data_IF_404596486999
#
_entry.id   IF_404596486999
#
_cell.length_a   1.000
_cell.length_b   1.000
_cell.length_c   1.000
_cell.angle_alpha   90.00
_cell.angle_beta   90.00
_cell.angle_gamma   90.00
#
_symmetry.space_group_name_H-M   'P 1'
#
loop_
_entity.id
_entity.type
_entity.pdbx_description
1 polymer ?
#
# COMPACT_ATOMS: atom_id res chain seq x y z
N UNK A 1 -3.85 22.87 21.14
CA UNK A 1 -3.01 24.49 20.89
C UNK A 1 -3.96 24.61 19.92
N UNK A 2 -5.03 25.34 19.82
CA UNK A 2 -6.11 25.92 19.21
C UNK A 2 -5.61 27.45 18.44
N UNK A 3 -5.17 27.42 17.52
CA UNK A 3 -5.26 28.64 16.61
C UNK A 3 -6.28 29.86 16.83
N UNK A 4 -6.67 29.95 17.32
CA UNK A 4 -7.51 31.24 17.87
C UNK A 4 -6.65 32.24 17.68
N UNK A 5 -6.18 32.77 16.35
CA UNK A 5 -5.60 33.93 16.10
C UNK A 5 -6.33 34.30 14.73
N UNK A 6 -6.77 34.78 14.07
CA UNK A 6 -7.84 35.51 13.30
C UNK A 6 -6.61 35.49 11.82
N UNK A 7 -5.88 34.35 11.64
CA UNK A 7 -5.12 34.81 10.45
C UNK A 7 -5.70 35.22 9.17
N UNK A 8 -4.93 36.57 8.95
CA UNK A 8 -5.49 37.72 8.08
C UNK A 8 -4.56 37.12 6.42
N UNK A 9 -5.24 36.18 5.93
CA UNK A 9 -5.07 35.13 4.97
C UNK A 9 -5.54 36.16 3.19
N UNK A 10 -4.31 36.55 2.60
CA UNK A 10 -4.68 37.03 1.38
C UNK A 10 -5.49 36.12 0.50
N UNK A 11 -6.73 36.60 0.34
CA UNK A 11 -7.55 35.47 -0.95
C UNK A 11 -7.30 35.23 -2.23
N UNK A 12 -6.22 35.61 -2.72
CA UNK A 12 -5.90 35.77 -4.17
C UNK A 12 -4.66 35.54 -4.13
N UNK A 13 -3.89 35.90 -3.29
CA UNK A 13 -1.96 34.60 -3.29
C UNK A 13 -2.19 33.67 -2.06
N UNK A 14 -2.65 33.85 -1.31
CA UNK A 14 -3.03 32.77 -0.51
C UNK A 14 -1.97 33.14 1.02
N UNK A 15 -1.51 34.47 0.90
CA UNK A 15 -0.09 34.85 1.26
C UNK A 15 -0.80 35.62 2.47
N UNK A 16 -0.23 34.94 4.11
CA UNK A 16 -0.28 35.35 5.49
C UNK A 16 0.69 36.59 5.74
N UNK A 17 0.42 37.75 5.51
CA UNK A 17 1.66 38.78 6.24
C UNK A 17 1.98 38.70 7.73
N UNK A 18 0.99 38.06 8.75
CA UNK A 18 1.81 38.13 9.83
C UNK A 18 2.45 36.83 10.32
N UNK A 19 2.90 35.86 9.15
CA UNK A 19 3.82 34.67 9.70
C UNK A 19 4.68 34.54 8.42
N UNK A 20 4.39 35.37 7.65
CA UNK A 20 5.45 35.18 6.09
C UNK A 20 4.98 33.32 5.50
N UNK A 21 3.66 33.17 5.57
CA UNK A 21 3.79 31.69 5.24
C UNK A 21 2.36 31.66 3.87
N UNK A 22 2.24 31.07 3.09
CA UNK A 22 1.44 30.91 1.98
C UNK A 22 0.87 29.13 2.03
N UNK A 23 -0.49 29.62 2.38
CA UNK A 23 -1.75 28.83 2.62
C UNK A 23 -2.37 28.51 1.58
N UNK A 24 -3.00 27.14 1.75
CA UNK A 24 -4.18 27.00 0.69
C UNK A 24 -5.39 27.76 0.33
N UNK A 25 -5.84 28.14 -0.79
CA UNK A 25 -6.99 28.76 -1.15
C UNK A 25 -7.72 28.10 -1.23
N UNK A 26 -7.95 26.65 -1.04
CA UNK A 26 -9.31 25.93 -0.87
C UNK A 26 -9.27 25.65 0.63
N UNK A 27 -10.85 25.59 0.96
CA UNK A 27 -11.79 25.54 2.42
C UNK A 27 -10.40 24.19 2.70
N UNK A 28 -9.96 24.29 4.10
CA UNK A 28 -10.00 23.34 4.56
C UNK A 28 -10.74 22.15 4.71
N UNK A 29 -10.33 20.91 4.41
CA UNK A 29 -10.95 19.58 4.75
C UNK A 29 -11.10 19.29 6.02
N UNK A 30 -12.27 18.96 6.72
CA UNK A 30 -12.10 18.13 7.82
C UNK A 30 -11.60 16.68 7.62
N UNK A 31 -11.04 16.39 8.37
CA UNK A 31 -9.31 15.24 8.61
C UNK A 31 -10.26 14.28 9.68
N UNK A 32 -10.66 13.13 9.34
CA UNK A 32 -11.10 12.24 10.30
C UNK A 32 -10.63 12.31 11.61
N UNK A 33 -11.52 12.76 12.44
CA UNK A 33 -10.77 12.54 13.97
C UNK A 33 -10.69 11.86 14.80
N UNK A 34 -10.25 10.24 14.45
CA UNK A 34 -10.15 9.22 14.73
C UNK A 34 -8.29 8.90 14.41
N UNK A 35 -7.65 9.15 15.35
CA UNK A 35 -6.37 9.28 15.25
C UNK A 35 -5.95 7.42 14.55
N UNK A 36 -6.70 5.96 15.23
CA UNK A 36 -6.36 4.99 14.99
C UNK A 36 -6.86 4.67 13.43
N UNK A 37 -7.49 5.48 12.90
CA UNK A 37 -8.22 5.02 11.74
C UNK A 37 -7.41 4.81 10.38
N UNK A 38 -7.45 3.47 9.99
CA UNK A 38 -5.70 3.53 8.93
C UNK A 38 -6.46 3.79 7.41
N UNK A 39 -5.58 4.00 6.92
CA UNK A 39 -6.17 4.61 5.73
C UNK A 39 -6.64 3.47 4.13
N UNK A 40 -6.62 2.31 5.33
CA UNK A 40 -7.19 1.20 4.59
C UNK A 40 -9.14 1.39 4.58
N UNK A 41 -9.15 1.28 6.09
CA UNK A 41 -10.71 1.17 6.21
C UNK A 41 -11.18 2.85 5.59
N UNK A 42 -10.36 3.62 6.33
CA UNK A 42 -10.84 5.28 5.56
C UNK A 42 -11.21 5.19 4.13
N UNK A 43 -10.75 4.60 3.36
CA UNK A 43 -11.26 4.26 1.69
C UNK A 43 -11.96 3.54 1.82
N UNK A 44 -11.84 2.05 1.87
CA UNK A 44 -12.78 1.36 1.71
C UNK A 44 -14.03 1.77 2.42
N UNK A 45 -14.27 2.60 3.36
CA UNK A 45 -15.86 2.75 4.24
C UNK A 45 -16.25 4.12 3.31
N UNK A 46 -15.75 4.83 2.26
CA UNK A 46 -16.21 5.76 1.46
C UNK A 46 -17.16 5.11 0.32
N UNK A 47 -18.38 5.32 0.20
CA UNK A 47 -19.35 5.13 -1.22
C UNK A 47 -18.59 5.52 -2.03
N UNK A 48 -18.26 4.33 -3.10
CA UNK A 48 -17.29 4.39 -4.08
C UNK A 48 -18.62 4.27 -5.43
N UNK A 49 -18.91 5.13 -6.26
CA UNK A 49 -20.23 5.45 -6.79
C UNK A 49 -20.18 4.58 -8.00
N UNK A 50 -18.62 4.36 -8.55
CA UNK A 50 -18.24 3.29 -9.38
C UNK A 50 -18.43 2.20 -9.68
N UNK A 51 -18.61 1.34 -10.52
CA UNK A 51 -18.75 -0.38 -10.75
C UNK A 51 -16.97 -0.78 -10.97
N UNK A 52 -16.25 -0.13 -11.33
CA UNK A 52 -15.18 -0.26 -11.51
C UNK A 52 -13.96 0.47 -11.00
N UNK A 53 -13.14 0.05 -10.45
CA UNK A 53 -11.68 0.45 -9.69
C UNK A 53 -10.84 0.52 -10.47
N UNK A 54 -10.35 -0.50 -11.02
CA UNK A 54 -8.73 -0.67 -12.25
C UNK A 54 -9.58 -1.53 -13.26
N UNK A 55 -8.73 -0.67 -14.36
CA UNK A 55 -8.82 -1.14 -15.55
C UNK A 55 -6.96 -1.51 -15.92
N UNK A 56 -6.72 -2.73 -16.38
CA UNK A 56 -5.46 -3.20 -17.07
C UNK A 56 -5.67 -2.96 -18.53
N UNK A 57 -4.95 -1.85 -18.64
CA UNK A 57 -4.83 -0.98 -19.91
C UNK A 57 -4.47 -2.20 -21.40
N UNK A 58 -3.69 -3.22 -20.85
CA UNK A 58 -3.00 -4.20 -21.97
C UNK A 58 -4.46 -5.51 -22.29
N UNK A 59 -4.99 -6.04 -21.31
CA UNK A 59 -5.65 -6.99 -21.82
C UNK A 59 -7.27 -6.11 -21.75
N UNK A 60 -7.70 -5.10 -21.22
CA UNK A 60 -9.08 -4.49 -21.19
C UNK A 60 -9.20 -5.22 -19.70
N UNK A 61 -9.14 -6.26 -19.28
CA UNK A 61 -9.59 -6.88 -17.80
C UNK A 61 -10.27 -5.94 -16.68
N UNK A 62 -10.97 -5.63 -16.06
CA UNK A 62 -11.81 -4.71 -15.27
C UNK A 62 -11.93 -5.24 -13.61
N UNK A 63 -11.73 -4.59 -12.42
CA UNK A 63 -11.58 -5.04 -11.72
C UNK A 63 -12.64 -4.20 -10.83
N UNK A 64 -14.19 -4.40 -9.92
CA UNK A 64 -14.73 -4.01 -9.37
C UNK A 64 -14.12 -3.54 -8.15
N UNK A 65 -14.90 -2.39 -7.34
CA UNK A 65 -14.25 -1.68 -5.85
C UNK A 65 -14.69 -2.80 -5.25
N UNK A 66 -15.80 -3.69 -5.07
CA UNK A 66 -16.32 -5.06 -4.28
C UNK A 66 -15.00 -5.81 -4.34
N UNK A 67 -14.66 -6.38 -5.62
CA UNK A 67 -13.54 -7.36 -5.94
C UNK A 67 -12.16 -7.07 -5.33
N UNK A 68 -11.72 -5.92 -5.10
CA UNK A 68 -10.93 -5.05 -4.87
C UNK A 68 -10.79 -5.11 -3.52
N UNK A 69 -11.66 -5.08 -2.28
CA UNK A 69 -12.38 -4.89 -0.76
C UNK A 69 -12.26 -6.74 -0.53
N UNK A 70 -13.09 -7.63 -1.28
CA UNK A 70 -13.25 -8.80 -1.13
C UNK A 70 -11.49 -9.31 -0.87
N UNK A 71 -10.74 -9.17 -1.81
CA UNK A 71 -9.35 -9.32 -2.26
C UNK A 71 -8.46 -8.71 -0.95
N UNK A 72 -8.79 -7.55 -0.80
CA UNK A 72 -7.80 -6.96 0.29
C UNK A 72 -8.15 -7.67 1.94
N UNK A 73 -9.39 -7.79 1.78
CA UNK A 73 -9.70 -9.30 3.00
C UNK A 73 -9.32 -10.25 3.23
N UNK A 74 -9.40 -11.21 1.70
CA UNK A 74 -8.88 -11.95 1.87
C UNK A 74 -7.28 -12.63 2.21
N UNK A 75 -6.74 -11.62 1.41
CA UNK A 75 -4.98 -11.43 1.70
C UNK A 75 -4.38 -10.81 3.41
N UNK A 76 -5.03 -9.83 3.70
CA UNK A 76 -4.95 -9.79 4.75
C UNK A 76 -5.48 -11.07 6.11
N UNK A 77 -6.46 -11.20 5.78
CA UNK A 77 -6.68 -12.70 6.71
C UNK A 77 -5.86 -13.67 6.63
N UNK A 78 -5.27 -13.82 5.32
CA UNK A 78 -3.93 -14.87 5.13
C UNK A 78 -2.63 -14.47 5.54
N UNK A 79 -2.01 -13.11 5.72
CA UNK A 79 -0.93 -13.00 6.55
C UNK A 79 -1.56 -12.72 7.45
N UNK A 80 -2.35 -12.56 8.24
CA UNK A 80 -2.66 -12.33 9.70
C UNK A 80 -2.48 -13.80 10.07
N UNK A 81 -3.24 -15.12 8.79
CA UNK A 81 -2.95 -16.21 10.14
C UNK A 81 -2.02 -16.32 10.29
N UNK A 82 -0.60 -15.85 9.35
CA UNK A 82 0.72 -16.38 9.26
C UNK A 82 1.60 -15.93 9.83
N UNK A 83 1.08 -14.84 10.28
CA UNK A 83 1.89 -14.42 12.54
C UNK A 83 2.08 -12.73 11.69
N UNK A 84 1.62 -12.31 10.27
CA UNK A 84 2.35 -10.93 10.32
C UNK A 84 1.03 -10.24 11.43
N UNK A 85 2.11 -9.19 12.03
CA UNK A 85 1.32 -8.12 12.70
C UNK A 85 1.68 -6.79 12.77
N UNK A 86 1.18 -5.78 13.15
CA UNK A 86 1.83 -4.32 13.40
C UNK A 86 3.13 -4.01 13.62
N UNK A 87 4.06 -3.50 12.70
CA UNK A 87 5.29 -3.20 12.29
C UNK A 87 6.17 -4.66 11.79
N UNK A 88 5.43 -5.41 11.55
CA UNK A 88 6.12 -5.72 10.71
C UNK A 88 6.51 -5.29 9.39
N UNK A 89 7.66 -5.22 8.49
CA UNK A 89 8.13 -5.40 6.80
C UNK A 89 7.52 -6.36 6.03
N UNK A 90 7.12 -5.48 5.01
CA UNK A 90 6.90 -6.53 3.87
C UNK A 90 7.21 -6.02 2.52
N UNK A 91 8.41 -6.49 1.96
CA UNK A 91 8.33 -5.88 0.24
C UNK A 91 7.44 -6.11 -0.31
N UNK A 92 7.03 -5.18 -1.46
CA UNK A 92 6.68 -5.58 -2.77
C UNK A 92 7.63 -5.39 -3.70
N UNK A 93 7.83 -6.76 -4.96
CA UNK A 93 8.65 -6.04 -6.08
C UNK A 93 8.17 -7.05 -6.90
N UNK A 94 7.27 -5.94 -7.38
CA UNK A 94 6.04 -6.01 -8.85
C UNK A 94 6.29 -5.15 -9.53
N UNK A 95 6.00 -5.44 -10.89
CA UNK A 95 5.51 -4.75 -11.77
C UNK A 95 4.02 -3.98 -11.84
N UNK A 96 3.75 -3.17 -12.37
CA UNK A 96 2.00 -2.04 -11.94
C UNK A 96 1.26 -3.50 -12.45
N UNK A 97 0.29 -3.91 -11.17
CA UNK A 97 -0.52 -4.95 -11.34
C UNK A 97 -1.85 -4.36 -10.48
N UNK A 98 -2.96 -5.29 -10.94
CA UNK A 98 -4.03 -5.34 -9.55
C UNK A 98 -3.63 -5.74 -8.82
N UNK A 99 -2.76 -6.72 -8.25
CA UNK A 99 -2.26 -6.97 -6.69
C UNK A 99 -1.44 -6.08 -6.33
N UNK A 100 -0.82 -5.05 -7.22
CA UNK A 100 -0.24 -3.89 -6.36
C UNK A 100 -0.98 -3.35 -4.92
N UNK A 101 -2.06 -2.43 -5.42
CA UNK A 101 -3.17 -1.79 -4.64
C UNK A 101 -3.51 -2.97 -3.58
N UNK A 102 -3.83 -4.15 -4.00
CA UNK A 102 -4.47 -5.04 -3.21
C UNK A 102 -3.48 -5.38 -1.87
N UNK A 103 -2.35 -6.05 -2.59
CA UNK A 103 -1.21 -6.05 -1.19
C UNK A 103 -0.93 -5.00 -0.08
N UNK A 104 -0.57 -3.57 -1.01
CA UNK A 104 -0.52 -2.47 -0.16
C UNK A 104 -1.60 -2.83 0.82
N UNK A 105 -2.84 -2.38 0.40
CA UNK A 105 -4.05 -2.17 1.58
C UNK A 105 -3.89 -3.06 2.70
N UNK A 106 -3.86 -4.63 2.31
CA UNK A 106 -3.92 -5.58 2.71
C UNK A 106 -2.75 -5.36 4.10
N UNK A 107 -1.80 -4.83 3.88
CA UNK A 107 -0.88 -5.14 4.75
C UNK A 107 -0.70 -3.71 5.80
N UNK A 108 -1.64 -3.12 5.10
CA UNK A 108 -1.84 -1.62 5.83
C UNK A 108 -3.19 -2.10 6.81
N UNK A 109 -3.83 -2.40 6.79
CA UNK A 109 -5.26 -3.00 7.23
C UNK A 109 -4.31 -3.90 8.84
N UNK A 110 -3.55 -4.22 8.10
CA UNK A 110 -2.88 -5.30 9.47
C UNK A 110 -1.90 -4.40 10.47
N UNK A 111 -1.86 -3.35 10.15
CA UNK A 111 -0.96 -2.14 10.44
C UNK A 111 0.80 -2.61 10.49
N UNK A 112 0.86 -3.31 9.59
CA UNK A 112 1.97 -3.76 8.89
C UNK A 112 2.37 -2.54 8.07
N UNK A 113 3.96 -2.54 7.87
CA UNK A 113 4.62 -1.36 7.12
C UNK A 113 4.99 -2.11 5.65
N UNK A 114 4.52 -1.78 4.84
CA UNK A 114 4.93 -1.87 2.94
C UNK A 114 6.33 -1.50 2.82
N UNK A 115 6.48 -1.63 2.25
CA UNK A 115 8.13 -1.21 1.15
C UNK A 115 7.85 -1.50 -0.12
N UNK A 116 8.30 -0.89 -0.72
CA UNK A 116 7.64 -1.12 -2.24
C UNK A 116 9.27 -1.12 -3.15
N UNK A 117 10.02 -1.66 -4.18
CA UNK A 117 10.89 -1.45 -4.82
C UNK A 117 10.77 -1.75 -6.41
N UNK A 118 11.16 -1.23 -7.47
CA UNK A 118 11.16 -0.43 -8.30
C UNK A 118 11.80 -2.28 -9.16
N UNK A 119 10.94 -2.81 -10.32
CA UNK A 119 11.12 -4.26 -10.77
C UNK A 119 12.59 -3.68 -11.99
N UNK A 120 12.63 -2.82 -12.10
CA UNK A 120 13.85 -2.21 -12.81
C UNK A 120 14.82 -1.94 -11.86
N UNK A 121 14.82 -1.87 -10.90
CA UNK A 121 16.35 -1.82 -9.92
C UNK A 121 16.95 -3.39 -10.24
N UNK A 122 18.60 -3.02 -10.58
CA UNK A 122 19.36 -4.14 -9.83
C UNK A 122 19.37 -4.63 -8.72
N UNK A 123 20.41 -5.50 -8.64
CA UNK A 123 20.71 -6.47 -7.72
C UNK A 123 21.01 -5.77 -6.54
N UNK A 124 21.99 -5.34 -6.51
CA UNK A 124 22.85 -4.02 -5.26
C UNK A 124 21.75 -3.57 -4.73
N UNK A 125 21.13 -2.38 -5.50
CA UNK A 125 19.88 -1.46 -5.06
C UNK A 125 18.84 -2.33 -4.26
N UNK A 126 18.33 -3.54 -4.77
CA UNK A 126 16.90 -4.44 -3.87
C UNK A 126 18.03 -4.92 -2.63
N UNK A 127 18.85 -5.44 -2.57
CA UNK A 127 19.77 -5.82 -1.57
C UNK A 127 20.06 -4.96 -0.94
N UNK A 128 20.65 -3.52 -0.88
CA UNK A 128 20.38 -2.61 -0.14
C UNK A 128 19.00 -2.04 0.61
N UNK A 129 17.80 -2.46 -0.09
CA UNK A 129 16.64 -1.74 0.27
C UNK A 129 16.01 -2.99 1.60
N UNK A 130 16.51 -4.20 1.39
CA UNK A 130 16.00 -5.67 1.98
C UNK A 130 17.32 -5.55 3.51
N UNK A 131 18.75 -4.82 3.48
CA UNK A 131 18.91 -4.47 4.35
C UNK A 131 18.53 -3.69 5.25
N UNK A 132 18.11 -2.38 4.81
CA UNK A 132 17.47 -0.86 5.61
C UNK A 132 16.14 -1.35 5.87
N UNK A 133 15.40 -1.97 5.39
CA UNK A 133 14.20 -2.02 5.90
C UNK A 133 13.82 -3.05 6.31
N UNK A 134 15.12 -4.32 6.54
CA UNK A 134 14.41 -4.97 7.01
C UNK A 134 12.97 -6.13 6.74
N UNK A 135 13.04 -6.60 5.66
CA UNK A 135 11.15 -6.68 5.58
C UNK A 135 11.05 -8.46 5.87
N UNK A 136 10.32 -9.08 6.74
CA UNK A 136 9.77 -10.29 7.21
C UNK A 136 9.02 -11.59 6.01
N UNK A 137 8.70 -10.03 5.14
CA UNK A 137 8.69 -11.35 3.65
C UNK A 137 8.59 -10.65 2.31
N UNK A 138 8.75 -10.71 1.34
CA UNK A 138 8.40 -10.47 0.51
C UNK A 138 7.38 -11.10 -0.87
N UNK A 139 6.58 -10.12 -1.54
CA UNK A 139 5.60 -10.27 -2.53
C UNK A 139 6.27 -9.91 -3.57
N UNK A 140 6.13 -11.42 -4.71
CA UNK A 140 6.94 -10.62 -6.36
C UNK A 140 6.61 -11.65 -6.88
N UNK A 141 6.84 -11.06 -7.99
CA UNK A 141 6.47 -12.22 -9.42
C UNK A 141 7.54 -13.39 -9.51
N UNK A 142 7.97 -14.40 -10.25
CA UNK A 142 8.90 -15.52 -10.76
C UNK A 142 9.44 -15.06 -11.23
N UNK A 143 9.45 -13.68 -12.43
CA UNK A 143 10.30 -13.32 -12.97
C UNK A 143 11.10 -12.58 -12.36
N UNK A 144 11.13 -12.32 -11.61
CA UNK A 144 11.60 -10.73 -10.33
C UNK A 144 12.15 -11.91 -8.81
N UNK A 145 12.25 -13.12 -8.78
CA UNK A 145 12.81 -14.13 -7.72
C UNK A 145 14.28 -13.80 -7.86
N UNK A 146 15.22 -14.13 -9.02
CA UNK A 146 16.18 -14.02 -9.27
C UNK A 146 17.13 -12.74 -8.73
N UNK A 147 15.84 -11.74 -8.76
CA UNK A 147 16.73 -10.07 -8.16
C UNK A 147 17.11 -9.55 -6.71
N UNK A 148 16.32 -10.81 -6.00
CA UNK A 148 16.12 -10.81 -4.33
C UNK A 148 17.52 -11.77 -3.59
N UNK A 149 18.11 -12.43 -4.91
CA UNK A 149 20.01 -12.88 -4.63
C UNK A 149 19.76 -13.63 -3.30
N UNK A 150 20.40 -13.79 -2.54
CA UNK A 150 20.74 -14.88 -1.49
C UNK A 150 19.67 -14.58 -0.12
N UNK A 151 18.82 -13.40 -0.26
CA UNK A 151 17.85 -13.23 0.73
C UNK A 151 16.98 -14.58 1.21
N UNK A 152 17.16 -14.84 2.31
CA UNK A 152 16.76 -16.00 2.80
C UNK A 152 15.22 -15.54 3.67
N UNK A 153 14.88 -14.87 2.48
CA UNK A 153 13.29 -14.10 2.81
C UNK A 153 12.28 -15.07 2.39
N UNK A 154 11.25 -15.57 3.13
CA UNK A 154 10.34 -16.12 2.33
C UNK A 154 9.42 -15.18 1.50
N UNK A 155 9.49 -15.65 0.53
CA UNK A 155 8.77 -15.07 -0.52
C UNK A 155 7.24 -15.89 -1.37
N UNK A 156 6.44 -15.23 -1.43
CA UNK A 156 5.01 -15.15 -2.52
C UNK A 156 5.08 -14.94 -3.58
N UNK A 157 4.60 -15.52 -4.79
CA UNK A 157 4.68 -15.16 -5.94
C UNK A 157 3.07 -14.48 -5.81
N UNK A 158 2.99 -13.73 -6.47
CA UNK A 158 1.69 -12.97 -7.08
C UNK A 158 0.77 -13.57 -8.54
N UNK A 159 0.33 -14.77 -8.49
CA UNK A 159 -0.23 -15.65 -9.13
C UNK A 159 -1.35 -15.03 -9.26
N UNK A 160 -2.22 -15.23 -10.41
CA UNK A 160 -3.59 -14.90 -10.09
C UNK A 160 -4.33 -15.79 -9.05
N UNK A 161 -4.29 -17.09 -8.54
CA UNK A 161 -4.31 -17.07 -7.23
C UNK A 161 -4.93 -16.10 -6.19
N UNK A 162 -4.60 -15.37 -6.36
CA UNK A 162 -4.70 -14.19 -4.96
C UNK A 162 -6.61 -13.70 -5.32
N UNK A 163 -7.62 -14.30 -6.09
CA UNK A 163 -8.43 -14.04 -6.52
C UNK A 163 -9.22 -15.64 -5.65
N UNK A 164 -8.76 -16.45 -5.30
CA UNK A 164 -8.85 -17.88 -5.36
C UNK A 164 -8.05 -18.60 -3.63
N UNK A 165 -8.71 -18.37 -2.71
CA UNK A 165 -7.74 -18.13 -1.33
C UNK A 165 -7.79 -19.94 -1.37
N UNK A 166 -6.68 -19.99 -0.68
CA UNK A 166 -6.01 -19.58 0.40
C UNK A 166 -4.10 -19.10 -0.33
N UNK A 167 -3.20 -18.11 0.36
CA UNK A 167 -2.12 -17.63 -0.26
C UNK A 167 -1.61 -19.39 0.29
N UNK A 168 -0.83 -20.25 -0.66
CA UNK A 168 0.09 -21.40 -0.01
C UNK A 168 1.29 -21.58 1.10
N UNK A 169 1.44 -21.61 2.01
CA UNK A 169 2.73 -21.25 3.14
C UNK A 169 3.65 -21.20 1.82
N UNK A 170 5.19 -20.82 2.59
CA UNK A 170 6.46 -20.92 2.13
C UNK A 170 6.49 -22.17 1.73
N UNK A 171 7.42 -22.38 0.43
CA UNK A 171 7.86 -23.84 0.87
C UNK A 171 9.39 -23.85 1.55
N UNK A 172 9.34 -24.23 2.78
CA UNK A 172 10.83 -24.18 3.13
C UNK A 172 12.40 -24.36 2.25
N UNK A 173 11.87 -24.32 1.45
CA UNK A 173 13.45 -24.74 0.32
C UNK A 173 13.36 -24.18 -1.07
N UNK A 174 13.27 -22.58 -1.08
CA UNK A 174 13.59 -22.03 -2.08
C UNK A 174 14.29 -20.89 -1.58
#
# INVERSE_FOLDING_TARGET
>A
MGLNGNLMIDPRSGFCKANSTFYSKRQPLALPSNESLDVTTFVSSRAHHGKTAFINATTGHRLSFTEIWRAVDAVASSLSEMGIRKGHVILLLSPNSFFFPIVCHSVMSLGAIITTTNPLNTHGEISKQIADSKPVLVFTIPQLVPKLGDSNLPSYSLAMKLIHFPIPLPNPQS
#
